data_IF_400348597859
#
_entry.id   IF_400348597859
#
_cell.length_a   1.000
_cell.length_b   1.000
_cell.length_c   1.000
_cell.angle_alpha   90.00
_cell.angle_beta   90.00
_cell.angle_gamma   90.00
#
_symmetry.space_group_name_H-M   'P 1'
#
loop_
_entity.id
_entity.type
_entity.pdbx_description
1 polymer ?
#
# COMPACT_ATOMS: atom_id res chain seq x y z
N UNK A 1 -3.26 35.90 -35.15
CA UNK A 1 -2.53 36.87 -34.67
C UNK A 1 -3.43 37.10 -32.90
N UNK A 2 -3.18 37.10 -31.71
CA UNK A 2 -2.22 36.18 -30.89
C UNK A 2 -2.50 36.03 -29.77
N UNK A 3 -2.70 35.03 -28.97
CA UNK A 3 -2.99 34.02 -28.01
C UNK A 3 -1.51 33.74 -26.72
N UNK A 4 -1.19 35.15 -26.21
CA UNK A 4 -0.10 34.73 -24.94
C UNK A 4 -1.12 34.99 -23.63
N UNK A 5 -0.93 33.87 -22.95
CA UNK A 5 -1.20 34.24 -21.38
C UNK A 5 -1.31 33.04 -20.44
N UNK A 6 0.02 32.93 -20.69
CA UNK A 6 0.75 31.23 -19.49
C UNK A 6 0.03 32.18 -18.13
N UNK A 7 -0.62 31.37 -17.51
CA UNK A 7 -0.73 31.14 -15.58
C UNK A 7 -0.14 30.08 -15.22
N UNK A 8 0.97 29.94 -14.30
CA UNK A 8 1.25 28.49 -13.74
C UNK A 8 0.07 27.44 -12.75
N UNK A 9 0.09 26.55 -12.72
CA UNK A 9 -0.79 25.52 -11.37
C UNK A 9 0.14 25.79 -10.19
N UNK A 10 -1.31 26.06 -8.90
CA UNK A 10 -0.54 26.45 -7.82
C UNK A 10 0.16 25.27 -7.02
N UNK A 11 1.05 26.13 -6.55
CA UNK A 11 2.01 25.02 -5.32
C UNK A 11 1.26 24.68 -3.97
N UNK A 12 1.14 23.54 -4.35
CA UNK A 12 1.64 22.55 -2.92
C UNK A 12 0.98 23.39 -1.52
N UNK A 13 -0.21 22.69 -0.58
CA UNK A 13 -0.26 22.86 0.61
C UNK A 13 -1.89 22.08 0.59
N UNK A 14 -2.15 20.92 0.63
CA UNK A 14 -2.70 20.18 1.62
C UNK A 14 -2.17 18.58 1.32
N UNK A 15 -1.08 18.05 1.76
CA UNK A 15 -0.76 16.55 1.57
C UNK A 15 -1.43 16.20 2.65
N UNK A 16 -1.84 15.03 3.12
CA UNK A 16 -2.93 14.79 3.95
C UNK A 16 -4.28 14.86 4.32
N UNK A 17 -5.44 14.25 3.44
CA UNK A 17 -6.24 13.93 4.24
C UNK A 17 -7.73 13.12 3.05
N UNK A 18 -7.88 12.00 3.16
CA UNK A 18 -9.27 10.78 2.24
C UNK A 18 -8.76 10.24 0.98
N UNK A 19 -7.69 9.39 1.42
CA UNK A 19 -7.90 7.98 0.23
C UNK A 19 -9.79 7.68 0.12
N UNK A 20 -9.87 8.27 -1.19
CA UNK A 20 -11.22 7.90 -1.65
C UNK A 20 -10.87 7.08 -3.33
N UNK A 21 -11.50 5.55 -2.58
CA UNK A 21 -11.02 4.59 -3.93
C UNK A 21 -11.72 5.07 -5.17
N UNK A 22 -12.58 5.88 -5.48
CA UNK A 22 -13.18 6.10 -6.77
C UNK A 22 -12.35 7.15 -7.09
N UNK A 23 -10.92 7.89 -6.79
CA UNK A 23 -10.40 9.08 -7.80
C UNK A 23 -8.88 8.52 -7.63
N UNK A 24 -8.60 7.28 -8.21
CA UNK A 24 -7.17 7.03 -9.14
C UNK A 24 -7.01 8.06 -10.21
N UNK A 25 -6.08 8.59 -9.61
CA UNK A 25 -5.49 9.49 -10.67
C UNK A 25 -4.66 8.80 -11.96
N UNK A 26 -5.36 8.93 -13.12
CA UNK A 26 -4.96 7.99 -14.11
C UNK A 26 -4.23 9.14 -15.47
N UNK A 27 -3.21 7.98 -15.66
CA UNK A 27 -2.17 8.85 -16.53
C UNK A 27 -2.27 8.09 -18.14
N UNK A 28 -2.11 8.87 -18.90
CA UNK A 28 -2.42 7.97 -20.45
C UNK A 28 -0.94 7.37 -20.53
N UNK A 29 -1.24 6.09 -21.46
CA UNK A 29 0.11 5.21 -21.29
C UNK A 29 1.47 5.91 -22.15
N UNK A 30 0.82 6.96 -23.25
CA UNK A 30 2.03 7.37 -23.46
C UNK A 30 3.06 8.35 -22.72
N UNK A 31 1.97 9.21 -21.72
CA UNK A 31 2.45 10.32 -21.09
C UNK A 31 3.27 9.14 -19.55
N UNK A 32 2.95 7.69 -19.10
CA UNK A 32 3.51 7.22 -18.53
C UNK A 32 4.56 6.19 -18.94
N UNK A 33 4.87 5.94 -20.43
CA UNK A 33 6.06 5.79 -21.19
C UNK A 33 7.07 6.86 -21.48
N UNK A 34 6.73 8.26 -21.35
CA UNK A 34 7.72 9.38 -21.62
C UNK A 34 8.26 9.51 -19.80
N UNK A 35 6.96 9.28 -18.93
CA UNK A 35 7.78 10.07 -17.68
C UNK A 35 8.72 9.03 -16.67
N UNK A 36 8.55 7.67 -17.66
CA UNK A 36 8.96 6.24 -17.04
C UNK A 36 10.39 6.18 -18.01
N UNK A 37 10.78 6.36 -18.86
CA UNK A 37 11.72 6.94 -19.50
C UNK A 37 13.16 8.14 -19.17
N UNK A 38 12.36 8.99 -18.64
CA UNK A 38 12.94 10.34 -18.22
C UNK A 38 13.21 9.81 -16.83
N UNK A 39 13.19 9.05 -16.08
CA UNK A 39 13.60 8.27 -15.16
C UNK A 39 14.33 6.95 -14.75
N UNK A 40 14.44 6.59 -16.36
CA UNK A 40 16.04 5.44 -16.54
C UNK A 40 15.09 4.23 -16.85
N UNK A 41 14.13 4.15 -16.95
CA UNK A 41 13.18 2.94 -16.93
C UNK A 41 13.71 2.60 -18.58
N UNK A 42 14.02 1.35 -18.47
CA UNK A 42 14.41 0.68 -19.79
C UNK A 42 13.29 -0.44 -20.83
N UNK A 43 12.82 0.10 -21.80
CA UNK A 43 11.68 -0.78 -22.38
C UNK A 43 12.20 -1.30 -23.14
N UNK A 44 13.88 -1.61 -23.87
CA UNK A 44 14.67 -2.18 -24.42
C UNK A 44 14.13 -1.85 -25.71
N UNK A 45 14.57 -2.64 -26.95
CA UNK A 45 14.87 -2.30 -28.40
C UNK A 45 13.25 -2.21 -29.32
N UNK A 46 12.34 -2.82 -28.28
CA UNK A 46 11.02 -2.79 -29.12
C UNK A 46 10.14 -1.23 -28.82
N UNK A 47 8.53 -2.21 -28.63
CA UNK A 47 7.82 -1.49 -28.42
C UNK A 47 7.22 -1.06 -26.83
N UNK A 48 7.39 0.11 -26.39
CA UNK A 48 7.16 -0.36 -24.93
C UNK A 48 5.83 -0.23 -24.36
N UNK A 49 4.68 0.10 -25.36
CA UNK A 49 3.53 -0.81 -24.82
C UNK A 49 3.26 -1.87 -24.99
N UNK A 50 4.23 -3.09 -25.66
CA UNK A 50 3.89 -4.40 -25.48
C UNK A 50 4.48 -4.46 -24.26
N UNK A 51 5.87 -4.18 -23.98
CA UNK A 51 6.31 -4.25 -21.91
C UNK A 51 5.42 -3.96 -21.51
N UNK A 52 4.32 -2.95 -21.27
CA UNK A 52 4.08 -2.77 -20.45
C UNK A 52 2.87 -3.64 -20.21
N UNK A 53 2.02 -4.25 -21.54
CA UNK A 53 1.25 -4.93 -21.76
C UNK A 53 1.56 -6.12 -21.10
N UNK A 54 2.86 -6.78 -21.06
CA UNK A 54 3.62 -7.95 -20.72
C UNK A 54 3.69 -8.00 -19.30
N UNK A 55 3.80 -6.50 -18.98
CA UNK A 55 3.75 -6.73 -16.96
C UNK A 55 2.49 -6.95 -16.64
N UNK A 56 1.84 -6.32 -17.27
CA UNK A 56 0.52 -6.19 -17.29
C UNK A 56 -0.11 -7.84 -16.95
N UNK A 57 0.32 -8.81 -17.72
CA UNK A 57 -0.30 -9.75 -17.91
C UNK A 57 0.77 -10.94 -17.11
N UNK A 58 1.34 -10.52 -16.52
CA UNK A 58 2.21 -11.32 -15.49
C UNK A 58 1.69 -10.55 -13.97
N UNK A 59 0.79 -9.89 -13.97
CA UNK A 59 0.59 -9.53 -12.64
C UNK A 59 1.34 -8.22 -12.15
N UNK A 60 2.60 -7.90 -12.62
CA UNK A 60 3.33 -6.68 -11.87
C UNK A 60 2.86 -5.23 -12.42
N UNK A 61 1.97 -5.34 -12.88
CA UNK A 61 0.97 -3.87 -12.94
C UNK A 61 -0.49 -4.04 -13.40
N UNK A 62 -1.32 -3.40 -12.76
CA UNK A 62 -2.54 -3.01 -12.82
C UNK A 62 -3.27 -3.29 -14.28
N UNK A 63 -4.61 -4.04 -14.60
CA UNK A 63 -5.39 -3.43 -15.65
C UNK A 63 -5.15 -2.43 -16.01
N UNK A 64 -5.18 -1.99 -17.22
CA UNK A 64 -5.65 -1.26 -18.06
C UNK A 64 -6.79 -0.28 -17.97
N UNK A 65 -7.11 0.55 -17.73
CA UNK A 65 -9.03 1.44 -17.81
C UNK A 65 -8.80 2.02 -19.09
N UNK A 66 -9.73 1.75 -19.79
CA UNK A 66 -9.98 2.35 -21.14
C UNK A 66 -11.18 3.71 -20.98
N UNK A 67 -10.34 5.02 -21.27
CA UNK A 67 -11.31 6.29 -20.82
C UNK A 67 -11.43 7.05 -22.06
N UNK A 68 -12.48 7.18 -23.02
CA UNK A 68 -12.54 7.77 -23.75
C UNK A 68 -12.04 9.57 -23.73
N UNK A 69 -11.00 9.95 -24.65
CA UNK A 69 -11.12 11.62 -24.49
C UNK A 69 -11.90 12.25 -25.04
N UNK A 70 -12.27 13.55 -25.18
CA UNK A 70 -13.11 14.63 -25.66
C UNK A 70 -13.01 14.23 -27.08
N UNK A 71 -11.56 13.84 -27.45
CA UNK A 71 -12.30 13.70 -29.24
C UNK A 71 -12.08 12.31 -29.67
N UNK A 72 -12.55 11.23 -28.88
CA UNK A 72 -13.97 10.71 -29.11
C UNK A 72 -12.64 8.84 -29.36
N UNK A 73 -11.59 8.93 -29.46
CA UNK A 73 -10.42 8.12 -29.41
C UNK A 73 -10.34 6.92 -27.94
N UNK A 74 -10.70 6.22 -27.55
CA UNK A 74 -10.68 5.40 -26.09
C UNK A 74 -9.47 5.16 -26.20
N UNK A 75 -8.50 5.86 -25.16
CA UNK A 75 -6.98 5.49 -24.73
C UNK A 75 -6.89 4.53 -23.73
N UNK A 76 -5.76 3.94 -23.12
CA UNK A 76 -5.05 3.41 -22.15
C UNK A 76 -5.11 4.10 -21.13
N UNK A 77 -5.21 3.73 -20.14
CA UNK A 77 -4.65 4.68 -19.10
C UNK A 77 -4.23 3.90 -17.57
N UNK A 78 -3.32 4.16 -17.32
CA UNK A 78 -2.86 3.45 -15.88
C UNK A 78 -3.14 4.05 -14.72
N UNK A 79 -3.23 3.30 -13.48
CA UNK A 79 -3.13 4.95 -12.24
C UNK A 79 -1.38 5.49 -11.97
N UNK A 80 -1.57 6.38 -11.75
CA UNK A 80 -0.29 7.23 -11.17
C UNK A 80 0.99 6.49 -10.54
N UNK A 81 0.30 5.34 -9.70
CA UNK A 81 1.22 4.73 -9.12
C UNK A 81 1.98 3.61 -9.68
N UNK A 82 1.04 3.48 -10.98
CA UNK A 82 1.78 2.38 -11.85
C UNK A 82 3.42 2.60 -12.26
N UNK A 83 3.66 4.11 -12.54
CA UNK A 83 4.79 4.61 -12.52
C UNK A 83 5.79 4.61 -11.52
N UNK A 84 5.87 4.83 -10.67
CA UNK A 84 6.56 4.12 -9.32
C UNK A 84 6.65 2.83 -9.52
N UNK A 85 5.86 1.63 -9.44
CA UNK A 85 5.98 0.19 -9.72
C UNK A 85 7.04 0.64 -11.15
N UNK A 86 7.00 0.10 -12.07
CA UNK A 86 7.70 0.48 -13.49
C UNK A 86 9.22 1.14 -12.63
N UNK A 87 9.71 1.73 -12.29
CA UNK A 87 11.23 1.94 -11.40
C UNK A 87 11.17 1.43 -10.69
N UNK A 88 10.74 0.54 -9.69
CA UNK A 88 10.87 -0.11 -9.46
C UNK A 88 11.29 -1.41 -9.64
N UNK A 89 10.61 -2.01 -10.62
CA UNK A 89 10.96 -3.20 -11.54
C UNK A 89 12.56 -2.74 -11.98
N UNK A 90 12.82 -1.15 -12.99
CA UNK A 90 13.56 -1.75 -13.83
C UNK A 90 15.42 -2.03 -12.36
N UNK A 91 14.38 -1.16 -11.19
CA UNK A 91 15.73 -1.07 -10.07
C UNK A 91 16.02 -2.39 -9.76
N UNK A 92 14.96 -3.07 -9.39
CA UNK A 92 15.50 -4.76 -9.00
C UNK A 92 16.05 -5.45 -10.62
N UNK A 93 15.90 -5.48 -11.42
CA UNK A 93 16.54 -5.62 -12.79
C UNK A 93 17.87 -5.16 -12.89
N UNK A 94 18.31 -4.23 -12.15
CA UNK A 94 19.63 -3.35 -12.40
C UNK A 94 20.49 -4.37 -11.07
N UNK A 95 19.37 -4.76 -10.13
CA UNK A 95 20.20 -5.84 -8.94
C UNK A 95 20.31 -7.23 -9.61
N UNK A 96 19.87 -7.36 -10.62
CA UNK A 96 20.46 -8.55 -11.02
C UNK A 96 19.07 -9.97 -10.76
N UNK A 97 18.20 -9.35 -10.43
CA UNK A 97 16.92 -10.08 -10.22
C UNK A 97 16.63 -10.77 -10.98
N UNK A 98 16.28 -12.24 -11.13
CA UNK A 98 15.01 -12.84 -12.00
C UNK A 98 14.02 -12.28 -12.04
N UNK A 99 13.11 -12.76 -12.71
CA UNK A 99 11.91 -12.06 -13.01
C UNK A 99 10.76 -13.16 -12.04
N UNK A 100 11.21 -14.08 -11.64
CA UNK A 100 10.29 -14.82 -10.53
C UNK A 100 10.20 -14.29 -9.57
N UNK A 101 12.36 -14.07 -9.21
CA UNK A 101 12.07 -13.35 -7.78
C UNK A 101 11.52 -11.85 -8.14
N UNK A 102 11.66 -11.18 -9.00
CA UNK A 102 11.42 -9.77 -9.16
C UNK A 102 9.52 -10.20 -8.67
N UNK A 103 8.82 -10.84 -9.45
CA UNK A 103 7.53 -11.07 -9.22
C UNK A 103 6.86 -11.54 -7.52
N UNK A 104 8.08 -12.65 -6.34
CA UNK A 104 7.82 -12.49 -5.35
C UNK A 104 7.69 -11.40 -4.88
N UNK A 105 8.78 -10.49 -4.73
CA UNK A 105 9.02 -9.36 -4.28
C UNK A 105 8.04 -8.14 -4.53
N UNK A 106 7.68 -8.13 -5.23
CA UNK A 106 6.25 -7.60 -6.03
C UNK A 106 5.19 -7.56 -5.24
N UNK A 107 4.62 -9.56 -5.22
CA UNK A 107 3.26 -9.92 -4.67
C UNK A 107 3.39 -9.35 -3.04
N UNK A 108 4.57 -9.81 -2.56
CA UNK A 108 4.78 -9.38 -1.00
C UNK A 108 4.53 -7.88 -0.64
N UNK A 109 4.90 -6.98 -1.32
CA UNK A 109 4.07 -5.87 -0.98
C UNK A 109 2.75 -5.44 -0.85
N UNK A 110 2.36 -5.87 -2.11
CA UNK A 110 1.03 -5.74 -2.22
C UNK A 110 0.18 -6.60 -1.47
N UNK A 111 0.53 -7.40 -0.69
CA UNK A 111 -0.20 -8.35 0.32
C UNK A 111 0.34 -7.37 1.55
N UNK A 112 1.27 -6.81 1.98
CA UNK A 112 1.45 -6.16 3.08
C UNK A 112 0.77 -4.87 3.07
N UNK A 113 0.58 -3.94 2.07
CA UNK A 113 -0.40 -3.28 1.72
C UNK A 113 -1.53 -3.44 1.70
N UNK A 114 -2.24 -4.63 1.60
CA UNK A 114 -3.96 -4.97 1.63
C UNK A 114 -3.89 -5.44 3.30
N UNK A 115 -3.27 -6.00 3.71
CA UNK A 115 -3.22 -6.24 5.14
C UNK A 115 -2.82 -4.89 6.05
N UNK A 116 -1.86 -3.88 5.68
CA UNK A 116 -2.10 -2.77 6.30
C UNK A 116 -2.86 -2.16 6.06
N UNK A 117 -4.30 -1.48 5.06
CA UNK A 117 -5.04 -1.29 4.49
C UNK A 117 -6.26 -1.81 5.41
N UNK A 118 -6.07 -3.28 5.89
CA UNK A 118 -7.48 -3.73 6.83
C UNK A 118 -6.99 -3.06 8.41
N UNK A 119 -5.74 -2.57 8.61
CA UNK A 119 -5.50 -2.43 9.92
C UNK A 119 -5.79 -1.12 10.02
N UNK A 120 -5.75 0.04 8.74
CA UNK A 120 -5.92 1.55 8.80
C UNK A 120 -7.39 1.68 8.80
N UNK A 121 -8.40 0.51 9.04
CA UNK A 121 -10.22 1.35 9.23
C UNK A 121 -10.37 0.96 10.25
N UNK A 122 -11.21 1.92 10.79
CA UNK A 122 -11.26 2.39 12.38
C UNK A 122 -12.59 1.21 12.63
N UNK A 123 -13.15 0.64 11.28
CA UNK A 123 -14.10 -0.33 12.22
C UNK A 123 -13.55 -1.87 12.70
N UNK A 124 -12.46 -2.36 11.92
CA UNK A 124 -11.44 -3.21 11.77
C UNK A 124 -10.74 -3.08 13.65
N UNK A 125 -10.25 -1.71 13.43
CA UNK A 125 -9.42 -1.84 14.32
C UNK A 125 -10.29 -2.03 15.74
N UNK A 126 -11.50 -1.65 15.80
CA UNK A 126 -12.22 -1.72 17.38
C UNK A 126 -12.54 -3.00 17.22
N UNK A 127 -13.21 -3.80 16.30
CA UNK A 127 -13.05 -5.22 16.49
C UNK A 127 -11.86 -6.33 16.83
N UNK A 128 -10.76 -5.50 16.01
CA UNK A 128 -9.67 -6.11 17.01
C UNK A 128 -9.38 -6.15 18.08
N UNK A 129 -9.33 -4.83 18.78
CA UNK A 129 -9.18 -4.77 20.38
C UNK A 129 -10.26 -5.55 20.59
N UNK A 130 -11.47 -5.38 20.98
CA UNK A 130 -12.73 -6.13 21.43
C UNK A 130 -12.41 -7.42 21.23
N UNK A 131 -11.48 -8.49 20.31
CA UNK A 131 -11.49 -9.74 20.11
C UNK A 131 -10.17 -10.29 21.48
N UNK A 132 -9.22 -9.59 20.70
CA UNK A 132 -7.76 -9.34 21.00
C UNK A 132 -7.91 -9.41 22.86
N UNK A 133 -9.07 -8.55 23.44
CA UNK A 133 -8.93 -8.39 24.89
C UNK A 133 -10.25 -9.46 25.34
N UNK A 134 -10.93 -9.98 24.51
CA UNK A 134 -11.87 -11.11 25.09
C UNK A 134 -11.08 -12.65 24.63
N UNK A 135 -10.19 -12.96 23.51
CA UNK A 135 -9.29 -14.04 23.84
C UNK A 135 -8.05 -13.85 24.81
N UNK A 136 -7.54 -12.73 25.30
CA UNK A 136 -6.86 -12.18 26.62
C UNK A 136 -7.54 -12.45 27.72
N UNK A 137 -8.77 -12.57 27.94
CA UNK A 137 -9.52 -12.84 29.14
C UNK A 137 -9.82 -14.07 29.14
N UNK A 138 -10.02 -15.13 28.25
CA UNK A 138 -10.12 -16.46 27.96
C UNK A 138 -8.80 -16.98 28.86
N UNK A 139 -7.51 -16.49 28.10
CA UNK A 139 -6.65 -16.59 28.70
C UNK A 139 -6.30 -17.19 29.98
N UNK A 140 -6.63 -15.75 30.59
CA UNK A 140 -6.63 -15.70 31.90
C UNK A 140 -7.54 -16.68 32.68
N UNK A 141 -8.51 -16.48 32.40
CA UNK A 141 -9.52 -17.62 32.83
C UNK A 141 -9.20 -18.79 32.33
N UNK A 142 -8.34 -19.86 31.77
CA UNK A 142 -7.99 -21.31 31.48
C UNK A 142 -6.16 -20.94 32.35
N UNK A 143 -5.54 -20.32 31.89
CA UNK A 143 -4.07 -20.50 32.93
C UNK A 143 -5.54 -20.32 34.59
N UNK A 144 -6.50 -19.41 35.09
CA UNK A 144 -7.09 -19.36 36.69
C UNK A 144 -7.76 -20.74 36.79
N UNK A 145 -8.47 -21.75 35.73
CA UNK A 145 -8.74 -23.14 36.15
C UNK A 145 -8.02 -24.28 35.88
N UNK A 146 -6.62 -24.32 35.70
CA UNK A 146 -5.49 -25.13 35.34
C UNK A 146 -4.36 -25.07 36.90
N UNK A 147 -4.26 -23.85 37.47
CA UNK A 147 -3.25 -24.00 38.73
C UNK A 147 -4.28 -24.11 40.00
N UNK A 148 -4.64 -24.98 40.69
CA UNK A 148 -4.18 -25.54 41.89
C UNK A 148 -3.12 -25.39 42.22
N UNK A 149 -2.87 -24.34 43.21
CA UNK A 149 -2.12 -23.87 44.34
C UNK A 149 -1.32 -22.60 44.37
N UNK A 150 -1.53 -21.67 45.33
CA UNK A 150 -0.81 -20.48 46.27
C UNK A 150 0.33 -19.72 45.15
N UNK A 151 0.22 -19.18 43.73
CA UNK A 151 0.87 -18.32 43.38
C UNK A 151 0.01 -16.65 42.74
N UNK A 152 -1.10 -16.57 43.15
CA UNK A 152 -1.54 -16.26 42.38
C UNK A 152 -1.80 -14.61 41.98
N UNK A 153 -1.16 -13.97 43.26
CA UNK A 153 -1.51 -12.52 43.60
C UNK A 153 -0.28 -11.65 42.54
N UNK A 154 1.28 -12.14 42.29
CA UNK A 154 1.99 -11.75 42.02
C UNK A 154 1.87 -11.64 40.46
N UNK A 155 1.33 -13.25 39.68
CA UNK A 155 1.53 -13.37 38.14
C UNK A 155 0.22 -12.13 37.92
N UNK A 156 -0.52 -12.23 38.01
CA UNK A 156 -1.98 -11.81 37.39
C UNK A 156 -1.49 -10.15 37.67
N UNK A 157 -0.99 -9.62 38.49
CA UNK A 157 -0.53 -8.21 38.87
C UNK A 157 0.66 -7.99 37.41
N UNK A 158 1.64 -8.90 37.41
CA UNK A 158 2.61 -8.87 36.56
C UNK A 158 2.18 -8.47 35.14
N UNK A 159 0.49 -9.49 34.83
CA UNK A 159 -0.24 -9.67 33.28
C UNK A 159 -0.49 -8.22 33.27
N UNK A 160 -1.52 -7.58 34.50
CA UNK A 160 -2.14 -6.62 34.29
C UNK A 160 -0.68 -5.38 33.77
N UNK A 161 0.10 -5.42 34.36
CA UNK A 161 1.23 -4.24 34.09
C UNK A 161 1.99 -4.62 32.67
N UNK A 162 1.61 -5.49 32.00
CA UNK A 162 2.54 -6.12 30.90
C UNK A 162 1.30 -5.68 29.99
N UNK A 163 0.20 -5.81 30.29
CA UNK A 163 -1.00 -5.41 29.45
C UNK A 163 -1.05 -3.69 29.15
N UNK A 164 -0.83 -3.09 30.55
CA UNK A 164 -1.15 -1.64 30.96
C UNK A 164 -0.04 -0.70 29.85
N UNK A 165 1.28 -1.57 29.51
CA UNK A 165 2.78 -0.91 28.92
C UNK A 165 1.91 -1.25 27.66
N UNK A 166 1.86 -2.55 27.52
CA UNK A 166 1.62 -2.98 25.91
C UNK A 166 0.54 -1.67 25.56
N UNK A 167 -0.53 -1.56 25.82
CA UNK A 167 -2.04 -0.66 25.45
C UNK A 167 -0.64 0.82 25.49
N UNK A 168 -0.25 1.11 26.44
CA UNK A 168 0.72 2.88 26.70
C UNK A 168 1.70 2.62 25.65
N UNK A 169 2.20 1.87 25.29
CA UNK A 169 3.07 1.65 23.84
C UNK A 169 2.99 1.92 22.81
N UNK A 170 1.67 0.96 22.79
CA UNK A 170 1.01 0.77 21.65
C UNK A 170 -0.21 2.12 21.12
N UNK A 171 -0.22 2.72 22.37
CA UNK A 171 -0.84 4.51 22.36
C UNK A 171 0.22 5.56 21.91
N UNK A 172 1.19 5.59 22.22
CA UNK A 172 2.86 6.33 21.98
C UNK A 172 2.81 6.14 20.88
N UNK A 173 2.95 5.11 20.03
CA UNK A 173 3.23 4.62 18.37
C UNK A 173 2.15 5.07 17.74
N UNK A 174 1.10 4.74 18.22
CA UNK A 174 -0.01 5.38 16.86
C UNK A 174 -0.53 6.77 17.07
N UNK A 175 0.02 7.63 17.90
CA UNK A 175 -0.21 8.82 18.44
C UNK A 175 0.97 9.77 17.49
N UNK A 176 2.27 9.16 17.17
CA UNK A 176 2.65 9.98 16.41
C UNK A 176 2.78 10.21 14.74
N UNK A 177 1.60 9.45 14.06
CA UNK A 177 0.89 9.52 12.97
C UNK A 177 -0.24 9.42 12.48
#
# INVERSE_FOLDING_TARGET
MEEVGGSNPPRSTKLLLCYNPGMEELIAVEQLIIQAKSKGVNFGKGDPYNRLRYYTKMGWLPNMKRKKGERGAAKGHYPVWALSRLILIEKLKDEGLQNSEIARKLATQSGLVGLRALFVSPEVRTRLVLYSSFVLLLAILGISFGCSGELWFHTAALAVGIVATCIFSLKIVFNEY
#
